data_IF_492475189678
#
_entry.id   IF_492475189678
#
_cell.length_a   1.000
_cell.length_b   1.000
_cell.length_c   1.000
_cell.angle_alpha   90.00
_cell.angle_beta   90.00
_cell.angle_gamma   90.00
#
_symmetry.space_group_name_H-M   'P 1'
#
loop_
_entity.id
_entity.type
_entity.pdbx_description
1 polymer ?
#
# COMPACT_ATOMS: atom_id res chain seq x y z
N UNK A 1 10.89 -2.81 5.21
CA UNK A 1 10.45 -4.38 5.26
C UNK A 1 11.58 -4.76 6.23
N UNK A 2 12.84 -4.47 6.09
CA UNK A 2 13.70 -5.24 7.08
C UNK A 2 13.76 -4.78 8.74
N UNK A 3 13.64 -3.06 8.60
CA UNK A 3 13.05 -2.77 10.31
C UNK A 3 11.78 -3.10 11.05
N UNK A 4 10.82 -3.88 10.16
CA UNK A 4 9.57 -4.83 11.22
C UNK A 4 9.60 -5.83 11.01
N UNK A 5 10.50 -6.36 10.49
CA UNK A 5 11.23 -7.58 10.30
C UNK A 5 12.02 -7.63 11.80
N UNK A 6 12.95 -6.55 11.88
CA UNK A 6 14.02 -6.67 13.31
C UNK A 6 13.22 -6.59 14.29
N UNK A 7 11.83 -5.68 14.44
CA UNK A 7 11.41 -4.92 15.62
C UNK A 7 10.76 -6.14 16.34
N UNK A 8 9.76 -6.57 15.36
CA UNK A 8 9.12 -7.93 15.56
C UNK A 8 9.57 -9.08 16.34
N UNK A 9 11.05 -9.48 15.48
CA UNK A 9 12.21 -10.65 16.00
C UNK A 9 12.19 -10.23 17.10
N UNK A 10 12.66 -9.00 17.32
CA UNK A 10 13.97 -8.68 18.57
C UNK A 10 12.80 -8.47 19.80
N UNK A 11 11.49 -7.58 19.68
CA UNK A 11 10.98 -7.15 21.31
C UNK A 11 9.53 -7.88 21.17
N UNK A 12 9.10 -8.26 20.04
CA UNK A 12 7.86 -9.30 20.05
C UNK A 12 8.12 -10.46 20.48
N UNK A 13 9.14 -10.82 19.81
CA UNK A 13 9.32 -12.89 19.73
C UNK A 13 10.34 -13.29 20.49
N UNK A 14 11.12 -12.06 21.20
CA UNK A 14 12.41 -12.54 22.48
C UNK A 14 12.95 -13.16 21.94
N UNK A 15 13.47 -12.78 20.47
CA UNK A 15 14.66 -13.05 19.23
C UNK A 15 15.84 -12.69 20.32
N UNK A 16 16.63 -13.45 19.86
CA UNK A 16 18.04 -13.10 20.35
C UNK A 16 18.73 -12.18 19.46
N UNK A 17 18.79 -10.83 19.40
CA UNK A 17 18.98 -9.86 18.02
C UNK A 17 18.88 -8.43 18.94
N UNK A 18 19.98 -7.57 17.78
CA UNK A 18 19.90 -6.15 17.87
C UNK A 18 18.72 -5.54 17.59
N UNK A 19 18.10 -4.49 18.31
CA UNK A 19 16.89 -3.49 17.68
C UNK A 19 16.97 -2.54 18.55
N UNK A 20 16.94 -0.92 17.80
CA UNK A 20 16.98 0.03 18.85
C UNK A 20 16.24 1.08 17.85
N UNK A 21 15.25 2.15 18.40
CA UNK A 21 14.74 2.96 17.91
C UNK A 21 14.35 4.01 19.21
N UNK A 22 15.07 5.30 18.98
CA UNK A 22 14.72 6.20 19.89
C UNK A 22 13.45 7.00 20.26
N UNK A 23 12.78 6.43 18.97
CA UNK A 23 11.46 7.67 19.09
C UNK A 23 10.43 6.32 19.97
N UNK A 24 10.93 5.18 19.74
CA UNK A 24 10.50 4.25 20.95
C UNK A 24 11.03 4.18 21.68
N UNK A 25 11.86 4.51 22.23
CA UNK A 25 12.65 4.32 23.56
C UNK A 25 13.32 2.98 23.33
N UNK A 26 13.14 2.43 22.50
CA UNK A 26 13.57 1.07 22.43
C UNK A 26 15.74 0.76 21.97
N UNK A 27 15.83 0.68 22.96
CA UNK A 27 17.87 -0.48 22.61
C UNK A 27 17.80 -1.42 23.29
N UNK A 28 17.84 -2.56 22.60
CA UNK A 28 18.10 -4.10 22.88
C UNK A 28 19.13 -4.27 22.30
N UNK A 29 19.80 -5.00 22.53
CA UNK A 29 20.99 -5.65 22.46
C UNK A 29 21.74 -7.22 23.36
N UNK A 30 22.19 -7.60 22.08
CA UNK A 30 22.39 -8.94 22.35
C UNK A 30 23.89 -9.39 21.99
N UNK A 31 24.35 -10.40 22.52
CA UNK A 31 25.97 -10.69 22.05
C UNK A 31 25.71 -12.60 21.83
N UNK A 32 26.01 -13.49 20.60
CA UNK A 32 26.01 -12.63 19.47
C UNK A 32 24.22 -12.18 19.53
N UNK A 33 24.33 -10.99 18.08
CA UNK A 33 23.10 -11.04 17.06
C UNK A 33 22.84 -12.33 16.66
N UNK A 34 21.97 -12.58 16.54
CA UNK A 34 21.50 -14.30 15.75
C UNK A 34 20.11 -13.43 14.67
N UNK A 35 19.49 -11.94 14.70
CA UNK A 35 18.69 -11.60 13.70
C UNK A 35 19.75 -10.70 12.61
N UNK A 36 19.96 -9.70 13.33
CA UNK A 36 20.52 -9.19 12.44
C UNK A 36 20.86 -9.75 10.71
N UNK A 37 22.10 -10.87 10.85
CA UNK A 37 22.57 -11.35 9.74
C UNK A 37 21.63 -12.19 8.79
N UNK A 38 20.02 -12.32 10.13
CA UNK A 38 19.26 -12.96 8.71
C UNK A 38 18.80 -12.08 8.26
N UNK A 39 18.39 -10.88 8.63
CA UNK A 39 17.16 -9.97 7.71
C UNK A 39 17.19 -10.04 6.02
N UNK A 40 18.75 -10.03 5.96
CA UNK A 40 19.19 -9.87 4.28
C UNK A 40 18.28 -11.18 3.24
N UNK A 41 18.86 -12.12 3.60
CA UNK A 41 17.81 -13.17 3.51
C UNK A 41 16.66 -13.15 3.61
N UNK A 42 15.87 -13.01 4.91
CA UNK A 42 14.65 -12.85 4.97
C UNK A 42 13.37 -11.82 4.34
N UNK A 43 14.34 -10.52 3.76
CA UNK A 43 13.94 -9.52 2.82
C UNK A 43 14.10 -10.18 1.64
N UNK A 44 14.69 -10.95 1.33
CA UNK A 44 14.85 -11.48 -0.32
C UNK A 44 13.97 -12.77 -0.53
N UNK A 45 13.78 -13.47 0.56
CA UNK A 45 12.60 -14.50 0.32
C UNK A 45 11.00 -13.49 0.28
N UNK A 46 10.51 -12.82 1.15
CA UNK A 46 9.63 -12.12 1.18
C UNK A 46 9.44 -11.25 -0.04
N UNK A 47 10.57 -10.64 -0.66
CA UNK A 47 10.26 -10.39 -1.84
C UNK A 47 10.26 -11.09 -3.50
N UNK A 48 10.73 -12.22 -2.84
CA UNK A 48 10.50 -13.50 -4.23
C UNK A 48 9.00 -14.52 -4.33
N UNK A 49 8.34 -13.92 -2.89
CA UNK A 49 6.71 -14.67 -3.01
C UNK A 49 6.26 -14.01 -3.95
N UNK A 50 5.41 -14.61 -4.67
CA UNK A 50 4.31 -14.33 -6.35
C UNK A 50 3.45 -13.43 -5.52
N UNK A 51 2.96 -12.39 -6.20
CA UNK A 51 1.61 -11.76 -6.07
C UNK A 51 0.64 -12.86 -6.10
N UNK A 52 -0.46 -12.45 -5.02
CA UNK A 52 -1.75 -13.46 -5.30
C UNK A 52 -1.84 -13.26 -6.75
N UNK A 53 -2.87 -14.96 -7.32
CA UNK A 53 -3.58 -14.54 -8.37
C UNK A 53 -4.88 -13.29 -8.38
N UNK A 54 -4.78 -12.77 -9.35
CA UNK A 54 -5.84 -11.72 -9.24
C UNK A 54 -7.63 -12.68 -9.03
N UNK A 55 -8.22 -11.95 -8.86
CA UNK A 55 -9.69 -12.45 -8.36
C UNK A 55 -10.25 -13.09 -9.43
N UNK A 56 -11.69 -14.37 -8.55
CA UNK A 56 -11.57 -14.90 -9.70
C UNK A 56 -13.06 -14.72 -10.54
N UNK A 57 -13.02 -13.75 -10.13
CA UNK A 57 -14.47 -12.66 -10.44
C UNK A 57 -14.36 -11.55 -10.80
N UNK A 58 -13.66 -11.44 -12.00
CA UNK A 58 -13.53 -10.41 -12.99
C UNK A 58 -13.63 -10.62 -14.26
N UNK A 59 -14.64 -9.45 -15.48
CA UNK A 59 -14.83 -9.63 -16.69
C UNK A 59 -13.29 -8.95 -16.95
N UNK A 60 -12.44 -9.30 -17.91
CA UNK A 60 -11.12 -9.54 -18.40
C UNK A 60 -11.06 -8.25 -19.75
N UNK A 61 -12.15 -8.06 -20.61
CA UNK A 61 -12.66 -6.89 -21.67
C UNK A 61 -12.86 -5.64 -20.89
N UNK A 62 -13.84 -5.89 -19.54
CA UNK A 62 -14.28 -4.89 -18.98
C UNK A 62 -13.23 -4.64 -18.26
N UNK A 63 -12.14 -5.10 -17.75
CA UNK A 63 -10.83 -4.54 -16.48
C UNK A 63 -9.82 -3.87 -18.18
N UNK A 64 -9.94 -4.16 -19.40
CA UNK A 64 -8.82 -3.76 -20.47
C UNK A 64 -9.78 -2.50 -20.28
N UNK A 65 -11.02 -1.97 -20.74
CA UNK A 65 -11.19 -1.02 -20.67
C UNK A 65 -11.53 0.24 -19.40
N UNK A 66 -11.30 -0.48 -18.07
CA UNK A 66 -10.62 0.24 -16.86
C UNK A 66 -8.92 0.53 -16.64
N UNK A 67 -8.52 -0.26 -17.42
CA UNK A 67 -7.12 -0.27 -17.66
C UNK A 67 -6.26 1.32 -18.09
N UNK A 68 -7.20 1.85 -18.70
CA UNK A 68 -7.15 2.83 -20.00
C UNK A 68 -7.75 3.82 -19.22
N UNK A 69 -8.32 3.64 -18.16
CA UNK A 69 -8.93 4.71 -17.45
C UNK A 69 -8.45 5.31 -16.18
N UNK A 70 -7.60 3.68 -15.60
CA UNK A 70 -6.87 3.86 -14.65
C UNK A 70 -5.38 4.95 -15.47
N UNK A 71 -4.68 4.81 -15.95
CA UNK A 71 -3.68 5.32 -16.89
C UNK A 71 -3.63 6.55 -17.47
N UNK A 72 -5.18 7.19 -17.14
CA UNK A 72 -5.04 8.86 -17.45
C UNK A 72 -5.00 9.34 -15.95
N UNK A 73 -5.90 8.79 -15.10
CA UNK A 73 -6.59 9.19 -13.77
C UNK A 73 -5.59 9.01 -12.32
N UNK A 74 -4.89 7.83 -12.75
CA UNK A 74 -3.96 7.04 -11.41
C UNK A 74 -2.85 6.90 -11.47
N UNK A 75 -2.62 6.45 -12.74
CA UNK A 75 -1.10 6.15 -12.73
C UNK A 75 0.20 7.75 -12.36
N UNK A 76 -0.60 8.88 -12.07
CA UNK A 76 0.34 9.91 -11.85
C UNK A 76 1.29 9.86 -10.46
N UNK A 77 0.36 8.46 -9.62
CA UNK A 77 1.20 8.53 -8.21
C UNK A 77 1.35 6.35 -8.39
N UNK A 78 0.30 6.31 -8.73
CA UNK A 78 0.59 4.25 -8.63
C UNK A 78 1.05 4.07 -10.08
N UNK A 79 2.46 4.24 -10.15
CA UNK A 79 3.66 4.44 -11.25
C UNK A 79 3.82 2.92 -11.52
N UNK A 80 3.96 2.39 -12.65
CA UNK A 80 4.92 1.47 -13.22
C UNK A 80 4.17 -0.11 -12.74
N UNK A 81 5.15 -1.21 -12.67
CA UNK A 81 4.45 -2.37 -12.33
C UNK A 81 4.68 -2.57 -10.92
N UNK A 82 5.07 -1.33 -9.81
CA UNK A 82 4.92 -1.10 -8.21
C UNK A 82 3.38 -0.82 -7.90
N UNK A 83 3.15 -0.16 -8.54
CA UNK A 83 1.87 0.40 -8.14
C UNK A 83 1.71 1.56 -7.58
N UNK A 84 3.03 1.88 -6.84
CA UNK A 84 3.47 2.95 -6.16
C UNK A 84 4.75 4.32 -6.61
N UNK A 85 4.68 5.35 -6.56
CA UNK A 85 5.22 6.58 -6.59
C UNK A 85 6.63 6.50 -4.98
N UNK A 86 5.98 6.02 -4.02
CA UNK A 86 7.01 6.13 -2.91
C UNK A 86 7.87 5.26 -3.38
N UNK A 87 8.39 4.91 -4.16
CA UNK A 87 9.49 3.86 -4.43
C UNK A 87 10.70 4.92 -4.82
N UNK A 88 10.23 6.56 -5.12
CA UNK A 88 10.82 7.59 -5.47
C UNK A 88 10.60 8.72 -4.22
N UNK A 89 10.50 8.33 -3.10
CA UNK A 89 9.95 9.17 -1.92
C UNK A 89 8.61 9.93 -2.30
N UNK A 90 7.99 10.12 -3.02
CA UNK A 90 7.08 10.64 -2.82
C UNK A 90 5.83 10.24 -1.71
N UNK A 91 5.48 11.21 -1.25
CA UNK A 91 4.59 11.50 -0.01
C UNK A 91 3.29 12.73 -0.51
N UNK A 92 2.50 12.44 -0.14
CA UNK A 92 0.93 13.13 -0.81
C UNK A 92 0.39 13.69 0.97
N UNK A 93 -0.12 15.30 0.77
CA UNK A 93 -0.78 15.15 1.64
C UNK A 93 -2.07 15.02 1.49
N UNK A 94 -2.85 15.15 3.40
CA UNK A 94 -4.10 14.67 3.03
C UNK A 94 -5.25 15.64 2.40
N UNK A 95 -4.92 16.26 2.06
CA UNK A 95 -6.01 17.12 1.10
C UNK A 95 -5.77 16.88 -0.56
N UNK A 96 -4.49 16.12 -0.66
CA UNK A 96 -4.51 16.17 -2.16
C UNK A 96 -5.60 14.51 -2.61
N UNK A 97 -5.28 13.60 -1.65
CA UNK A 97 -6.12 12.52 -1.74
C UNK A 97 -7.49 12.34 -1.13
N UNK A 98 -8.02 13.38 -0.04
CA UNK A 98 -9.07 13.49 0.81
C UNK A 98 -9.37 12.56 1.43
N UNK A 99 -8.26 12.36 2.08
CA UNK A 99 -8.04 11.40 3.21
C UNK A 99 -7.85 12.31 4.31
N UNK A 100 -8.63 11.68 5.85
CA UNK A 100 -8.28 12.25 6.90
C UNK A 100 -7.11 12.22 7.28
N UNK A 101 -6.81 13.78 8.17
CA UNK A 101 -5.62 13.88 8.64
C UNK A 101 -4.76 13.35 10.14
N UNK A 102 -5.60 12.33 10.54
CA UNK A 102 -5.48 12.52 11.80
C UNK A 102 -3.96 11.75 12.58
N UNK A 103 -4.07 10.31 11.39
CA UNK A 103 -2.86 9.34 11.09
C UNK A 103 -1.87 10.26 10.71
N UNK A 104 -1.90 10.88 9.38
CA UNK A 104 -0.93 11.68 8.82
C UNK A 104 0.06 12.89 9.89
N UNK A 105 -1.35 13.33 10.68
CA UNK A 105 -0.47 14.17 11.74
C UNK A 105 0.35 13.53 12.58
N UNK A 106 0.51 12.32 12.80
CA UNK A 106 1.29 11.60 13.87
C UNK A 106 2.46 11.58 13.26
N UNK A 107 2.93 11.28 12.07
CA UNK A 107 4.26 11.23 11.03
C UNK A 107 5.00 12.49 10.65
N UNK A 108 6.39 12.42 10.66
CA UNK A 108 7.16 13.80 10.66
C UNK A 108 7.01 14.21 9.24
N UNK A 109 6.21 13.07 8.08
CA UNK A 109 6.05 13.73 6.60
C UNK A 109 4.52 14.74 6.84
N UNK A 110 3.87 14.06 7.94
CA UNK A 110 2.74 15.08 8.20
C UNK A 110 1.80 13.96 6.77
N UNK A 111 1.87 13.52 5.83
CA UNK A 111 1.62 13.00 4.83
C UNK A 111 1.62 11.53 4.62
N UNK A 112 0.98 10.70 3.34
CA UNK A 112 0.43 9.59 3.26
C UNK A 112 1.45 9.23 2.27
N UNK A 113 1.55 7.54 1.87
CA UNK A 113 2.61 6.69 0.55
C UNK A 113 1.27 6.78 -0.27
N UNK A 114 1.82 6.56 -0.99
CA UNK A 114 0.72 5.70 -2.12
C UNK A 114 1.20 4.18 -2.34
N UNK A 115 -0.35 3.52 -1.61
CA UNK A 115 0.15 1.87 -1.24
C UNK A 115 -0.03 1.07 -3.04
N UNK A 116 1.31 0.59 -3.05
CA UNK A 116 0.88 -0.65 -3.68
C UNK A 116 -0.39 -1.22 -3.97
N UNK A 117 -0.75 -1.80 -5.26
CA UNK A 117 -2.68 -2.48 -5.82
C UNK A 117 -2.01 -3.27 -6.10
N UNK A 118 -1.50 -4.21 -5.85
CA UNK A 118 -0.84 -6.02 -6.14
C UNK A 118 -1.41 -6.80 -4.92
N UNK A 119 -2.79 -7.41 -5.42
CA UNK A 119 -3.83 -7.94 -4.39
C UNK A 119 -4.73 -7.38 -3.88
N UNK A 120 -4.89 -6.15 -4.47
CA UNK A 120 -5.72 -5.06 -3.51
C UNK A 120 -7.41 -5.84 -3.43
N UNK A 121 -7.78 -6.41 -3.70
CA UNK A 121 -9.45 -6.66 -4.00
C UNK A 121 -9.10 -7.77 -2.51
N UNK A 122 -8.31 -8.47 -2.28
CA UNK A 122 -8.18 -9.02 -0.53
C UNK A 122 -8.32 -8.43 0.62
N UNK A 123 -7.95 -7.16 0.44
CA UNK A 123 -7.83 -6.00 1.55
C UNK A 123 -9.12 -5.28 1.93
N UNK A 124 -10.15 -5.00 1.84
CA UNK A 124 -11.65 -4.49 2.37
C UNK A 124 -11.48 -4.12 3.77
N UNK A 125 -11.96 -3.72 4.35
CA UNK A 125 -11.73 -2.29 3.96
C UNK A 125 -11.03 -1.45 3.86
N UNK A 126 -11.42 -0.54 2.84
CA UNK A 126 -9.99 0.07 2.13
C UNK A 126 -9.59 1.38 2.85
N UNK A 127 -8.62 2.02 2.67
CA UNK A 127 -8.31 3.47 2.68
C UNK A 127 -7.15 3.21 4.34
N UNK A 128 -6.74 4.00 4.85
CA UNK A 128 -6.22 3.77 6.52
C UNK A 128 -6.74 3.35 7.40
N UNK A 129 -8.13 4.38 7.39
CA UNK A 129 -9.32 4.07 8.37
C UNK A 129 -10.38 3.30 8.49
N UNK A 130 -10.43 2.59 6.87
CA UNK A 130 -11.35 1.36 6.27
C UNK A 130 -12.44 2.27 5.93
N UNK A 131 -12.57 3.90 5.69
CA UNK A 131 -13.72 4.60 5.61
C UNK A 131 -14.47 3.91 4.07
N UNK A 132 -14.02 3.64 3.32
CA UNK A 132 -14.68 2.72 1.74
C UNK A 132 -14.63 1.02 1.77
N UNK A 133 -15.56 0.71 2.12
CA UNK A 133 -16.12 -0.81 2.25
C UNK A 133 -15.64 -1.31 0.86
N UNK A 134 -15.78 -0.78 -0.27
CA UNK A 134 -15.60 -1.61 -1.32
C UNK A 134 -14.98 -0.92 -2.42
N UNK A 135 -14.33 -1.45 -3.58
CA UNK A 135 -13.58 -1.06 -4.75
C UNK A 135 -14.59 0.48 -5.39
N UNK A 136 -15.54 0.04 -5.50
CA UNK A 136 -16.63 1.26 -5.86
C UNK A 136 -16.43 2.33 -4.75
N UNK A 137 -16.35 2.25 -4.20
CA UNK A 137 -16.82 3.17 -2.93
C UNK A 137 -15.10 3.97 -3.12
N UNK A 138 -13.98 3.24 -3.20
CA UNK A 138 -12.85 3.90 -3.39
C UNK A 138 -12.79 4.81 -4.98
N UNK A 139 -13.62 4.18 -5.99
CA UNK A 139 -13.51 4.95 -6.91
C UNK A 139 -14.25 6.29 -6.72
N UNK A 140 -15.51 6.00 -5.93
CA UNK A 140 -16.33 7.15 -5.87
C UNK A 140 -15.35 8.09 -5.23
N UNK A 141 -14.34 7.89 -4.43
CA UNK A 141 -14.07 8.92 -3.63
C UNK A 141 -12.74 9.36 -4.60
N UNK A 142 -12.24 8.98 -5.25
CA UNK A 142 -11.52 9.48 -5.98
C UNK A 142 -12.15 10.22 -7.08
N UNK A 143 -12.79 10.54 -8.09
CA UNK A 143 -13.94 10.98 -8.55
C UNK A 143 -14.50 12.15 -8.02
N UNK A 144 -14.85 11.94 -7.20
CA UNK A 144 -15.37 13.37 -6.31
C UNK A 144 -14.06 14.01 -5.83
N UNK A 145 -12.65 13.83 -5.41
CA UNK A 145 -11.79 14.57 -5.02
C UNK A 145 -11.06 14.65 -5.73
N UNK A 146 -10.44 13.90 -6.66
CA UNK A 146 -9.83 14.40 -8.22
C UNK A 146 -10.58 15.47 -9.28
N UNK A 147 -12.32 15.59 -9.22
CA UNK A 147 -12.77 16.06 -10.60
C UNK A 147 -13.13 15.21 -11.36
N UNK A 148 -12.62 14.05 -11.67
CA UNK A 148 -12.37 12.96 -12.52
C UNK A 148 -13.67 13.06 -13.81
N UNK A 149 -15.01 12.95 -13.00
CA UNK A 149 -15.87 13.35 -14.20
C UNK A 149 -16.14 12.25 -14.72
N UNK A 150 -16.15 10.59 -13.60
CA UNK A 150 -15.90 9.79 -14.86
C UNK A 150 -17.35 9.04 -14.82
N UNK A 151 -17.90 8.58 -15.76
CA UNK A 151 -19.24 8.10 -16.13
C UNK A 151 -19.40 6.54 -15.56
N UNK A 152 -20.92 5.92 -15.39
CA UNK A 152 -20.56 4.95 -14.60
C UNK A 152 -20.38 4.08 -15.09
N UNK A 153 -20.22 3.46 -16.29
CA UNK A 153 -19.53 2.55 -17.00
C UNK A 153 -17.86 2.95 -16.87
N UNK A 154 -17.36 3.65 -16.88
CA UNK A 154 -15.72 4.06 -16.47
C UNK A 154 -15.53 3.95 -15.10
N UNK A 155 -16.72 3.95 -13.76
CA UNK A 155 -16.25 3.42 -12.87
C UNK A 155 -16.26 1.70 -12.64
N UNK A 156 -17.25 1.61 -13.62
CA UNK A 156 -17.46 0.52 -13.23
C UNK A 156 -16.63 -0.63 -13.48
N UNK A 157 -16.14 0.16 -15.12
CA UNK A 157 -14.87 -0.73 -15.97
C UNK A 157 -13.50 -0.55 -15.07
N UNK A 158 -13.28 0.50 -14.08
CA UNK A 158 -11.90 1.04 -13.43
C UNK A 158 -12.03 -0.45 -11.83
N UNK A 159 -12.91 -0.39 -11.96
CA UNK A 159 -13.52 -1.52 -10.62
C UNK A 159 -13.18 -3.05 -11.11
N UNK A 160 -13.50 -3.05 -12.46
CA UNK A 160 -12.97 -4.07 -12.90
C UNK A 160 -11.28 -4.42 -13.12
N UNK A 161 -11.13 -3.27 -13.81
CA UNK A 161 -9.60 -3.51 -13.71
C UNK A 161 -8.53 -3.53 -12.24
N UNK A 162 -9.20 -3.14 -11.31
CA UNK A 162 -8.74 -2.75 -10.36
C UNK A 162 -8.71 -4.69 -9.43
N UNK A 163 -9.96 -5.27 -9.77
CA UNK A 163 -10.33 -6.74 -9.51
C UNK A 163 -9.00 -7.46 -10.06
N UNK A 164 -8.46 -7.07 -11.30
CA UNK A 164 -7.05 -8.01 -12.20
C UNK A 164 -5.72 -7.57 -11.45
N UNK A 165 -5.72 -6.76 -10.37
CA UNK A 165 -4.31 -6.03 -9.88
C UNK A 165 -3.83 -7.34 -8.72
#
# INVERSE_FOLDING_TARGET
MSYWNAYVAVTQMHGQGDFSDPRLGIDVKHSPDLVGPRLAALRAYQHSLPAPPPAESFDAATAERGRKVFERSCERCHVDASGTDNNAGALHAPNETGMDGAYASRTTGKAYRTTPLRGLWQHPPYFHDGSAATLDAVVDHYDRVQALALSQSQKADLVQFLKSL
#
